data_IF_308042160246
#
_entry.id   IF_308042160246
#
_cell.length_a   1.000
_cell.length_b   1.000
_cell.length_c   1.000
_cell.angle_alpha   90.00
_cell.angle_beta   90.00
_cell.angle_gamma   90.00
#
_symmetry.space_group_name_H-M   'P 1'
#
loop_
_entity.id
_entity.type
_entity.pdbx_description
1 polymer ?
#
# COMPACT_ATOMS: atom_id res chain seq x y z
N UNK A 1 -5.48 -13.62 4.62
CA UNK A 1 -5.37 -14.58 5.47
C UNK A 1 -6.19 -15.37 5.21
N UNK A 2 -6.26 -16.66 4.47
CA UNK A 2 -7.07 -17.46 4.25
C UNK A 2 -7.33 -18.69 5.29
N UNK A 3 -8.56 -18.53 5.79
CA UNK A 3 -8.76 -19.16 7.17
C UNK A 3 -9.75 -20.11 6.24
N UNK A 4 -9.33 -21.83 7.17
CA UNK A 4 -10.00 -22.69 6.56
C UNK A 4 -10.91 -23.30 7.43
N UNK A 5 -12.27 -23.67 7.44
CA UNK A 5 -13.11 -24.34 7.91
C UNK A 5 -14.00 -25.34 7.08
N UNK A 6 -13.80 -27.04 7.62
CA UNK A 6 -14.76 -27.96 6.84
C UNK A 6 -14.21 -28.01 5.79
N UNK A 7 -12.89 -27.54 5.43
CA UNK A 7 -12.24 -28.07 3.75
C UNK A 7 -12.31 -26.88 3.09
N UNK A 8 -13.23 -25.67 2.87
CA UNK A 8 -13.62 -24.27 2.28
C UNK A 8 -12.41 -23.16 2.90
N UNK A 9 -11.97 -22.26 1.92
CA UNK A 9 -11.29 -21.45 2.17
C UNK A 9 -11.86 -19.55 2.01
N UNK A 10 -11.79 -19.27 2.97
CA UNK A 10 -12.07 -18.01 3.46
C UNK A 10 -11.24 -16.97 3.01
N UNK A 11 -11.29 -15.70 2.89
CA UNK A 11 -10.29 -14.26 2.68
C UNK A 11 -10.32 -13.73 4.34
N UNK A 12 -11.78 -13.79 4.65
CA UNK A 12 -11.93 -12.68 5.51
C UNK A 12 -12.74 -13.56 6.76
N UNK A 13 -12.85 -13.26 7.97
CA UNK A 13 -13.93 -14.13 9.24
C UNK A 13 -15.14 -13.51 8.91
N UNK A 14 -15.11 -12.27 8.03
CA UNK A 14 -16.64 -11.81 7.63
C UNK A 14 -17.44 -12.45 6.70
N UNK A 15 -16.54 -12.84 5.28
CA UNK A 15 -16.74 -14.08 4.72
C UNK A 15 -17.06 -15.45 5.20
N UNK A 16 -16.78 -15.51 6.30
CA UNK A 16 -16.92 -17.06 6.49
C UNK A 16 -18.10 -16.47 7.63
N UNK A 17 -18.59 -15.87 8.27
CA UNK A 17 -19.96 -15.93 8.91
C UNK A 17 -21.02 -15.42 8.46
N UNK A 18 -20.70 -15.04 7.17
CA UNK A 18 -21.53 -14.71 6.04
C UNK A 18 -22.22 -16.17 5.80
N UNK A 19 -21.41 -17.48 5.28
CA UNK A 19 -21.21 -18.64 4.65
C UNK A 19 -21.71 -19.64 5.41
N UNK A 20 -21.20 -19.63 6.26
CA UNK A 20 -21.18 -20.72 7.99
C UNK A 20 -21.51 -20.22 9.07
N UNK A 21 -23.34 -21.32 9.57
CA UNK A 21 -23.42 -21.01 10.80
C UNK A 21 -22.63 -21.31 11.86
N UNK A 22 -21.92 -21.47 12.19
CA UNK A 22 -20.74 -22.05 13.58
C UNK A 22 -19.59 -20.87 13.62
N UNK A 23 -18.83 -20.95 14.52
CA UNK A 23 -17.79 -20.05 15.37
C UNK A 23 -16.83 -21.04 14.31
N UNK A 24 -15.83 -19.63 14.10
CA UNK A 24 -14.35 -20.07 13.67
C UNK A 24 -13.53 -20.68 14.89
N UNK A 25 -13.37 -21.40 15.08
CA UNK A 25 -12.17 -22.24 15.73
C UNK A 25 -11.15 -21.82 15.60
N UNK A 26 -10.40 -21.24 16.52
CA UNK A 26 -8.94 -21.18 16.24
C UNK A 26 -7.92 -22.14 16.43
N UNK A 27 -7.15 -21.94 15.78
CA UNK A 27 -6.34 -23.23 15.27
C UNK A 27 -4.96 -22.76 15.24
N UNK A 28 -4.00 -23.68 15.98
CA UNK A 28 -2.30 -23.29 15.97
C UNK A 28 -1.91 -23.60 14.41
N UNK A 29 -2.66 -24.48 13.75
CA UNK A 29 -1.91 -24.75 12.12
C UNK A 29 -3.06 -24.22 11.30
N UNK A 30 -2.01 -23.68 10.79
CA UNK A 30 -2.30 -22.45 9.49
C UNK A 30 -1.64 -22.90 7.92
N UNK A 31 -2.81 -23.29 7.27
CA UNK A 31 -2.44 -23.37 6.02
C UNK A 31 -2.34 -22.27 5.36
N UNK A 32 -1.51 -22.22 4.02
CA UNK A 32 -1.07 -21.16 3.49
C UNK A 32 -0.97 -22.03 2.05
N UNK A 33 -1.19 -21.04 0.93
CA UNK A 33 -0.76 -21.26 -0.27
C UNK A 33 -0.21 -20.41 -1.01
N UNK A 34 1.26 -21.23 -1.58
CA UNK A 34 2.23 -20.07 -2.17
C UNK A 34 2.33 -19.84 -3.62
N UNK A 35 2.00 -18.60 -3.24
CA UNK A 35 1.73 -17.46 -5.21
C UNK A 35 2.74 -17.98 -5.85
N UNK A 36 3.95 -18.39 -5.43
CA UNK A 36 4.54 -18.78 -6.72
C UNK A 36 4.99 -20.42 -7.29
N UNK A 37 4.14 -21.37 -5.96
CA UNK A 37 4.45 -22.39 -6.65
C UNK A 37 3.17 -23.01 -6.52
N UNK A 38 1.73 -22.54 -5.64
CA UNK A 38 0.46 -22.72 -5.97
C UNK A 38 0.22 -24.36 -5.10
N UNK A 39 1.20 -24.54 -4.15
CA UNK A 39 1.93 -25.60 -3.06
C UNK A 39 0.61 -25.03 -1.99
N UNK A 40 0.00 -25.97 -1.15
CA UNK A 40 -0.26 -25.68 0.17
C UNK A 40 0.29 -26.22 1.27
N UNK A 41 0.90 -25.84 2.07
CA UNK A 41 1.64 -26.70 3.08
C UNK A 41 0.92 -25.87 4.36
N UNK A 42 1.17 -26.48 5.50
CA UNK A 42 0.72 -26.16 6.73
C UNK A 42 2.00 -26.22 7.80
N UNK A 43 1.77 -24.95 8.29
CA UNK A 43 2.45 -24.01 9.43
C UNK A 43 2.14 -24.38 10.90
N UNK A 44 2.71 -24.59 12.05
CA UNK A 44 2.01 -23.94 13.21
C UNK A 44 2.74 -22.45 13.61
N UNK A 45 2.08 -21.72 14.10
CA UNK A 45 2.26 -20.60 14.37
C UNK A 45 2.78 -20.40 15.55
N UNK A 46 2.94 -21.53 16.92
CA UNK A 46 3.53 -21.50 17.87
C UNK A 46 5.09 -21.32 17.82
N UNK A 47 5.46 -21.88 17.13
CA UNK A 47 7.00 -21.67 16.97
C UNK A 47 7.44 -20.80 15.33
N UNK A 48 7.31 -19.11 15.46
CA UNK A 48 7.76 -18.57 14.47
C UNK A 48 8.78 -18.65 14.16
N UNK A 49 9.79 -19.10 13.91
CA UNK A 49 11.27 -19.20 13.46
C UNK A 49 11.76 -18.36 11.94
N UNK A 50 12.72 -18.11 11.85
CA UNK A 50 13.55 -16.96 10.80
C UNK A 50 13.17 -18.53 9.48
N UNK A 51 13.36 -19.38 9.44
CA UNK A 51 13.37 -20.39 8.36
C UNK A 51 11.89 -20.20 8.08
N UNK A 52 10.76 -19.66 8.62
CA UNK A 52 9.19 -20.06 8.34
C UNK A 52 8.97 -18.52 7.32
N UNK A 53 9.92 -17.26 7.33
CA UNK A 53 9.45 -16.88 6.22
C UNK A 53 9.72 -17.17 5.13
N UNK A 54 10.09 -18.45 4.67
CA UNK A 54 10.28 -18.79 2.71
C UNK A 54 9.02 -20.19 2.78
N UNK A 55 8.93 -20.24 1.73
CA UNK A 55 7.39 -21.20 1.36
C UNK A 55 8.97 -22.52 1.24
N UNK A 56 8.62 -23.77 2.18
CA UNK A 56 9.52 -25.24 1.66
C UNK A 56 9.54 -25.41 0.81
N UNK A 57 8.52 -25.05 -0.35
CA UNK A 57 8.98 -26.04 -1.79
C UNK A 57 9.60 -25.19 -2.80
N UNK A 58 9.98 -23.56 -2.25
CA UNK A 58 10.32 -23.22 -3.84
C UNK A 58 10.64 -21.60 -3.30
N UNK A 59 11.26 -21.67 -1.65
CA UNK A 59 12.01 -20.48 -1.43
C UNK A 59 11.53 -19.13 -0.96
N UNK A 60 10.27 -19.16 -1.53
CA UNK A 60 9.35 -18.00 -1.63
C UNK A 60 9.07 -17.06 0.01
N UNK A 61 9.84 -15.71 -0.26
CA UNK A 61 9.60 -15.41 1.58
C UNK A 61 8.03 -14.61 1.07
N UNK A 62 7.18 -15.21 2.09
CA UNK A 62 5.74 -14.85 1.93
C UNK A 62 5.55 -13.58 3.30
N UNK A 63 6.51 -13.24 4.05
CA UNK A 63 6.52 -12.00 4.81
C UNK A 63 6.52 -11.19 4.25
N UNK A 64 5.45 -10.55 3.78
CA UNK A 64 6.12 -9.07 3.08
C UNK A 64 5.89 -7.67 4.58
N UNK A 65 6.91 -7.02 3.85
CA UNK A 65 7.32 -5.74 5.10
C UNK A 65 5.94 -5.13 4.91
N UNK A 66 5.57 -4.23 5.55
CA UNK A 66 4.25 -3.24 5.80
C UNK A 66 4.83 -1.95 4.93
N UNK A 67 3.94 -1.67 3.85
CA UNK A 67 4.40 -0.92 3.37
C UNK A 67 3.73 0.30 4.05
N UNK A 68 4.05 1.17 4.38
CA UNK A 68 3.56 2.72 4.55
C UNK A 68 3.59 3.16 4.15
N UNK A 69 1.88 4.41 3.64
CA UNK A 69 1.73 5.12 2.63
C UNK A 69 2.57 5.94 2.89
N UNK A 70 3.14 6.12 2.15
CA UNK A 70 3.77 7.25 2.20
C UNK A 70 3.01 8.81 1.47
N UNK A 71 3.12 9.41 1.92
CA UNK A 71 2.57 11.02 2.23
C UNK A 71 2.86 11.51 0.40
N UNK A 72 1.95 11.70 -0.21
CA UNK A 72 2.38 11.60 -1.57
C UNK A 72 1.13 12.93 -1.72
N UNK A 73 1.69 14.11 -1.99
CA UNK A 73 0.86 15.28 -2.49
C UNK A 73 0.66 15.09 -4.10
N UNK A 74 -0.96 14.65 -4.07
CA UNK A 74 -1.42 14.60 -5.90
C UNK A 74 -1.93 15.60 -5.53
N UNK A 75 -1.74 16.38 -6.58
CA UNK A 75 -2.41 17.21 -7.23
C UNK A 75 -3.71 16.90 -8.27
N UNK A 76 -5.20 17.07 -7.70
CA UNK A 76 -5.69 16.72 -8.51
C UNK A 76 -6.17 17.88 -9.50
N UNK A 77 -6.00 17.60 -10.68
CA UNK A 77 -6.52 18.80 -11.91
C UNK A 77 -7.99 18.33 -12.83
N UNK A 78 -8.93 19.23 -12.65
CA UNK A 78 -9.73 18.91 -13.59
C UNK A 78 -9.67 19.01 -15.27
N UNK A 79 -10.11 18.66 -15.80
CA UNK A 79 -10.25 18.87 -17.29
C UNK A 79 -9.37 20.07 -17.76
N UNK A 80 -8.22 19.61 -18.99
CA UNK A 80 -7.31 21.09 -18.82
C UNK A 80 -7.98 21.96 -20.10
N UNK A 81 -9.51 21.79 -20.86
CA UNK A 81 -9.83 22.54 -21.12
C UNK A 81 -10.95 23.33 -20.81
N UNK A 82 -11.40 23.51 -19.33
CA UNK A 82 -11.90 23.85 -18.66
C UNK A 82 -11.01 24.72 -17.77
N UNK A 83 -10.11 24.06 -16.90
CA UNK A 83 -8.64 24.83 -16.19
C UNK A 83 -7.46 24.49 -16.40
N UNK A 84 -6.87 25.76 -17.20
CA UNK A 84 -5.88 25.50 -17.62
C UNK A 84 -4.19 25.68 -16.73
N UNK A 85 -4.82 26.21 -15.59
CA UNK A 85 -3.86 26.60 -14.29
C UNK A 85 -2.68 25.43 -14.53
N UNK A 86 -2.81 24.37 -15.03
CA UNK A 86 -2.16 23.29 -14.62
C UNK A 86 -1.29 23.37 -15.93
N UNK A 87 -1.35 23.80 -17.28
CA UNK A 87 -0.87 23.73 -18.14
C UNK A 87 0.12 24.68 -18.20
N UNK A 88 1.86 24.85 -18.50
CA UNK A 88 2.85 26.26 -18.65
C UNK A 88 2.82 26.74 -20.16
N UNK A 89 2.59 27.75 -20.84
CA UNK A 89 2.46 27.93 -21.73
C UNK A 89 3.86 28.62 -22.00
N UNK A 90 4.65 27.84 -22.52
CA UNK A 90 5.97 28.64 -23.24
C UNK A 90 6.13 29.29 -23.69
N UNK A 91 5.19 30.05 -24.52
CA UNK A 91 4.92 31.33 -25.38
C UNK A 91 5.18 32.83 -24.30
N UNK A 92 4.46 32.41 -23.05
CA UNK A 92 4.43 33.67 -21.99
C UNK A 92 5.68 34.05 -21.68
N UNK A 93 6.21 35.14 -21.29
CA UNK A 93 7.57 35.87 -20.69
C UNK A 93 7.16 35.29 -18.99
N UNK A 94 7.98 34.43 -18.07
CA UNK A 94 8.06 34.50 -16.52
C UNK A 94 8.64 35.54 -16.50
N UNK A 95 7.53 35.96 -15.01
CA UNK A 95 7.81 36.94 -14.82
C UNK A 95 9.47 36.09 -13.92
N UNK A 96 10.24 37.25 -13.51
CA UNK A 96 11.76 36.97 -12.60
C UNK A 96 11.01 36.79 -10.73
N UNK A 97 11.14 35.35 -10.25
CA UNK A 97 10.55 35.27 -9.40
C UNK A 97 11.64 35.58 -8.58
N UNK A 98 10.29 36.49 -7.50
CA UNK A 98 10.58 37.28 -6.32
C UNK A 98 11.27 36.65 -5.23
N UNK A 99 12.14 36.52 -4.91
CA UNK A 99 12.68 35.64 -3.43
C UNK A 99 12.81 36.56 -3.05
N UNK A 100 12.74 35.81 -1.38
CA UNK A 100 12.64 36.50 -0.19
C UNK A 100 14.51 37.43 0.34
N UNK A 101 15.42 36.68 -0.63
CA UNK A 101 17.17 37.38 -0.74
C UNK A 101 16.91 38.55 -1.79
N UNK A 102 16.07 38.81 -2.26
CA UNK A 102 16.00 40.07 -2.91
C UNK A 102 16.45 41.15 -2.18
N UNK A 103 17.91 41.49 -1.90
CA UNK A 103 17.39 43.14 -0.98
C UNK A 103 17.39 44.60 -2.07
N UNK A 104 17.22 44.67 -2.92
CA UNK A 104 16.91 45.60 -3.46
C UNK A 104 15.43 45.61 -3.26
N UNK A 105 14.68 45.31 -3.63
CA UNK A 105 13.09 45.64 -3.31
C UNK A 105 12.77 45.89 -1.80
N UNK A 106 13.12 45.28 -0.93
CA UNK A 106 12.80 45.75 0.74
C UNK A 106 13.46 47.06 1.18
N UNK A 107 14.44 47.66 -0.08
CA UNK A 107 14.60 49.17 0.52
C UNK A 107 14.13 50.36 -0.36
N UNK A 108 13.19 50.19 -1.07
CA UNK A 108 12.00 50.91 -1.73
C UNK A 108 10.81 50.84 -1.05
N UNK A 109 10.19 49.92 -0.20
CA UNK A 109 9.01 50.07 0.58
C UNK A 109 9.64 50.40 1.61
N UNK A 110 10.49 51.18 2.12
CA UNK A 110 10.78 51.57 3.82
C UNK A 110 11.80 52.76 3.71
N UNK A 111 11.58 53.51 2.14
CA UNK A 111 11.77 54.84 2.09
C UNK A 111 10.97 55.96 1.38
#
# INVERSE_FOLDING_TARGET
MSQQTRRKWFDCAECHAESETHDLKPTLEMVFACKKCKKAFRKDVQEFEESDEYCPHCDNHFVLEAKTPQARLQVESEDVRKDARFVKDERVREEEQQTIWNLKEASERLG
#
